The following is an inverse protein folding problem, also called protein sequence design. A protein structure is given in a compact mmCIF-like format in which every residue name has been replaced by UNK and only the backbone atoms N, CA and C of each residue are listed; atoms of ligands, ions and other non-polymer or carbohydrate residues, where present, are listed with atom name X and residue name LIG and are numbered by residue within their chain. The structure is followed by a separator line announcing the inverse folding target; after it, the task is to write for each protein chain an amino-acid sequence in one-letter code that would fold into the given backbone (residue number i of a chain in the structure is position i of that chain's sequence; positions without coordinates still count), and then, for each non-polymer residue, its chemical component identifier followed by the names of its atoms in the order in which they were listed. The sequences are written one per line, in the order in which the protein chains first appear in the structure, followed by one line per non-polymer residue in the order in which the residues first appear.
data_IF_500457034118
#
_entry.id   IF_500457034118
#
_cell.length_a   1.000
_cell.length_b   1.000
_cell.length_c   1.000
_cell.angle_alpha   90.00
_cell.angle_beta   90.00
_cell.angle_gamma   90.00
#
_symmetry.space_group_name_H-M   'P 1'
#
loop_
_entity.id
_entity.type
_entity.pdbx_description
1 polymer ?
#
# COMPACT_ATOMS: atom_id res chain seq x y z
N UNK A 1 64.63 3.08 -39.54
CA UNK A 1 65.50 4.31 -38.92
C UNK A 1 64.20 5.44 -38.64
N UNK A 2 64.12 5.57 -36.86
CA UNK A 2 64.73 5.20 -35.24
C UNK A 2 63.60 5.42 -35.27
N UNK A 3 63.18 4.01 -33.80
CA UNK A 3 62.39 4.23 -32.67
C UNK A 3 63.64 5.07 -31.46
N UNK A 4 63.34 5.36 -30.13
CA UNK A 4 61.97 5.10 -29.18
C UNK A 4 61.75 6.39 -28.57
N UNK A 5 60.93 6.43 -27.39
CA UNK A 5 60.73 5.83 -26.13
C UNK A 5 59.25 5.70 -25.57
N UNK A 6 58.13 4.88 -25.59
CA UNK A 6 57.71 4.27 -24.45
C UNK A 6 56.88 5.33 -23.31
N UNK A 7 55.86 4.93 -22.92
CA UNK A 7 55.10 3.57 -22.77
C UNK A 7 53.17 3.68 -22.65
N UNK A 8 53.27 2.66 -23.54
CA UNK A 8 51.57 1.90 -23.17
C UNK A 8 51.43 0.92 -22.53
N UNK A 9 50.53 0.64 -21.88
CA UNK A 9 49.44 -0.05 -21.82
C UNK A 9 47.89 -0.08 -22.19
N UNK A 10 47.16 -0.46 -22.46
CA UNK A 10 46.92 -2.00 -23.60
C UNK A 10 45.28 -1.90 -23.92
N UNK A 11 45.03 -1.95 -24.93
CA UNK A 11 43.89 -1.82 -25.65
C UNK A 11 43.03 -3.32 -25.35
N UNK A 12 41.82 -4.02 -26.31
CA UNK A 12 40.70 -3.13 -26.20
C UNK A 12 39.60 -4.56 -26.55
N UNK A 13 38.03 -4.05 -26.29
CA UNK A 13 37.23 -5.32 -26.65
C UNK A 13 36.41 -4.79 -27.40
N UNK A 14 36.20 -5.31 -29.06
CA UNK A 14 36.04 -6.08 -29.95
C UNK A 14 34.60 -5.17 -29.85
N UNK A 15 33.87 -4.95 -31.28
CA UNK A 15 33.00 -4.47 -31.38
C UNK A 15 32.38 -5.46 -32.79
N UNK A 16 32.32 -6.84 -32.65
CA UNK A 16 31.64 -7.67 -33.03
C UNK A 16 31.29 -8.79 -32.20
N UNK A 17 29.95 -9.09 -31.95
CA UNK A 17 28.49 -9.96 -31.26
C UNK A 17 27.61 -9.07 -30.36
N UNK A 18 26.83 -8.25 -31.03
CA UNK A 18 25.77 -8.17 -29.92
C UNK A 18 24.88 -8.15 -31.36
N UNK A 19 24.23 -9.18 -31.78
CA UNK A 19 23.37 -10.03 -32.50
C UNK A 19 22.11 -9.39 -31.92
N UNK A 20 20.58 -9.07 -32.90
CA UNK A 20 19.88 -8.67 -33.02
C UNK A 20 19.03 -9.42 -31.79
N UNK A 21 18.83 -9.24 -30.45
CA UNK A 21 18.58 -9.27 -29.53
C UNK A 21 17.64 -8.91 -28.49
N UNK A 22 16.17 -8.91 -29.02
CA UNK A 22 15.15 -8.61 -27.95
C UNK A 22 15.41 -8.23 -26.05
N UNK A 23 15.88 -7.38 -25.78
CA UNK A 23 15.92 -7.35 -24.21
C UNK A 23 16.11 -5.43 -23.78
N UNK A 24 14.62 -5.84 -23.25
CA UNK A 24 14.12 -4.39 -22.59
C UNK A 24 15.15 -4.16 -21.43
N UNK A 25 16.05 -3.13 -21.34
CA UNK A 25 16.48 -2.37 -20.99
C UNK A 25 16.26 -1.25 -20.07
N UNK A 26 15.87 -0.99 -19.19
CA UNK A 26 15.43 0.06 -18.40
C UNK A 26 17.35 0.26 -17.62
N UNK A 27 18.06 1.29 -17.93
CA UNK A 27 18.78 1.48 -18.01
C UNK A 27 18.83 2.59 -16.36
N UNK A 28 19.30 1.86 -15.39
CA UNK A 28 19.27 2.70 -14.11
C UNK A 28 20.21 3.63 -14.18
N UNK A 29 20.07 4.84 -13.96
CA UNK A 29 21.14 5.89 -13.88
C UNK A 29 21.28 6.48 -12.24
N UNK A 30 22.26 5.96 -11.48
CA UNK A 30 22.20 6.50 -10.37
C UNK A 30 23.66 7.45 -10.06
N UNK A 31 23.10 8.70 -9.74
CA UNK A 31 23.88 9.80 -9.10
C UNK A 31 24.18 9.50 -7.86
N UNK A 32 26.00 9.54 -7.95
CA UNK A 32 26.79 9.65 -6.27
C UNK A 32 26.14 11.60 -5.91
N UNK A 33 25.42 11.75 -4.90
CA UNK A 33 25.72 13.28 -4.42
C UNK A 33 26.80 13.86 -4.33
N UNK A 34 26.85 14.73 -4.70
CA UNK A 34 28.38 15.65 -4.97
C UNK A 34 27.47 16.72 -3.71
N UNK A 35 28.47 16.80 -2.57
CA UNK A 35 28.04 18.35 -1.41
C UNK A 35 27.47 19.16 -2.12
N UNK A 36 26.08 19.96 -1.90
CA UNK A 36 25.66 20.66 -3.15
C UNK A 36 26.51 22.51 -1.80
N UNK A 37 26.96 23.28 -2.03
CA UNK A 37 27.41 24.31 -2.15
C UNK A 37 26.53 25.03 -1.50
N UNK A 38 26.08 25.40 0.04
CA UNK A 38 24.80 26.65 0.49
C UNK A 38 24.91 27.88 -0.46
N UNK A 39 23.65 27.76 -1.13
CA UNK A 39 22.82 29.08 -1.51
C UNK A 39 22.02 29.58 -0.76
N UNK A 40 22.15 30.26 -0.14
CA UNK A 40 20.70 31.04 0.54
C UNK A 40 19.66 31.19 -0.07
N UNK A 41 18.28 30.32 0.67
CA UNK A 41 16.90 30.90 0.12
C UNK A 41 15.93 30.47 1.35
N UNK A 42 15.82 31.18 2.10
CA UNK A 42 14.91 31.57 3.22
C UNK A 42 13.88 30.58 3.79
N UNK A 43 14.17 28.97 3.44
CA UNK A 43 12.90 28.03 4.21
C UNK A 43 13.86 27.19 4.89
N UNK A 44 13.97 27.21 5.96
CA UNK A 44 14.50 26.21 6.90
C UNK A 44 13.23 25.84 7.88
N UNK A 45 12.06 25.18 7.74
CA UNK A 45 11.12 24.59 8.27
C UNK A 45 11.72 24.05 9.90
N UNK A 46 11.04 24.57 10.95
CA UNK A 46 12.16 23.93 12.34
C UNK A 46 12.16 22.19 12.61
N UNK A 47 11.38 21.71 11.74
CA UNK A 47 12.18 20.26 12.17
C UNK A 47 13.07 19.55 11.13
N UNK A 48 13.92 20.37 10.48
CA UNK A 48 15.21 20.22 9.37
C UNK A 48 16.52 19.88 10.22
N UNK A 49 16.08 20.00 11.37
CA UNK A 49 17.46 19.38 12.32
C UNK A 49 17.38 17.93 12.98
N UNK A 50 17.14 17.18 12.09
CA UNK A 50 17.63 15.80 12.03
C UNK A 50 18.77 15.29 11.54
N UNK A 51 18.88 14.17 12.66
CA UNK A 51 20.64 13.81 12.31
C UNK A 51 20.52 13.09 10.46
N UNK A 52 21.65 13.25 9.84
CA UNK A 52 21.80 13.30 8.43
C UNK A 52 22.37 11.69 9.21
N UNK A 53 21.81 10.53 8.58
CA UNK A 53 21.91 9.66 8.32
C UNK A 53 22.52 9.61 6.67
N UNK A 54 23.97 9.40 7.05
CA UNK A 54 24.72 9.14 5.83
C UNK A 54 24.45 7.68 4.93
N UNK A 55 23.13 7.50 4.70
CA UNK A 55 22.60 6.49 3.75
C UNK A 55 22.50 7.43 2.15
N UNK A 56 23.35 6.45 1.44
CA UNK A 56 22.76 7.54 0.09
C UNK A 56 21.40 7.17 -0.82
N UNK A 57 20.86 8.55 -0.64
CA UNK A 57 19.51 8.76 -1.25
C UNK A 57 19.52 8.18 -2.58
N UNK A 58 18.77 7.22 -3.31
CA UNK A 58 19.08 6.56 -4.54
C UNK A 58 17.60 7.42 -5.14
N UNK A 59 17.74 8.34 -6.17
CA UNK A 59 16.46 9.20 -6.90
C UNK A 59 16.49 8.29 -8.21
N UNK A 60 15.43 7.35 -8.25
CA UNK A 60 15.02 7.08 -9.19
C UNK A 60 14.55 8.43 -10.24
N UNK A 61 14.96 7.75 -11.79
CA UNK A 61 14.24 8.91 -12.52
C UNK A 61 14.14 8.34 -13.76
N UNK A 62 12.70 8.46 -14.31
CA UNK A 62 12.51 8.24 -15.55
C UNK A 62 12.67 9.51 -16.51
N UNK A 63 12.75 8.69 -17.83
CA UNK A 63 13.34 9.73 -18.92
C UNK A 63 13.63 9.31 -20.07
N UNK A 64 14.01 10.23 -21.00
CA UNK A 64 14.59 9.76 -22.41
C UNK A 64 15.71 10.42 -22.73
N UNK A 65 16.73 9.72 -23.57
CA UNK A 65 17.81 9.83 -23.92
C UNK A 65 17.60 10.19 -25.37
N UNK A 66 18.45 11.73 -26.00
CA UNK A 66 18.41 12.46 -27.16
C UNK A 66 19.75 12.67 -27.00
N UNK A 67 19.95 11.97 -28.18
CA UNK A 67 21.20 12.50 -29.36
C UNK A 67 21.20 13.72 -29.69
N UNK A 68 22.43 14.79 -29.33
CA UNK A 68 22.05 16.41 -30.06
C UNK A 68 23.12 16.06 -30.70
N UNK A 69 23.11 15.68 -32.56
CA UNK A 69 24.49 15.60 -33.01
C UNK A 69 25.19 16.67 -33.70
N UNK A 70 24.85 17.84 -33.38
CA UNK A 70 25.76 19.41 -34.06
C UNK A 70 26.75 19.21 -32.55
N UNK A 71 26.64 18.56 -31.59
CA UNK A 71 27.51 18.65 -30.54
C UNK A 71 28.48 17.77 -29.94
N UNK A 72 27.77 16.55 -30.70
CA UNK A 72 28.44 15.34 -30.02
C UNK A 72 27.89 14.89 -28.53
N UNK A 73 26.92 15.42 -27.64
CA UNK A 73 26.41 15.16 -26.86
C UNK A 73 25.16 14.11 -26.91
N UNK A 74 25.11 13.78 -25.77
CA UNK A 74 23.64 12.91 -25.44
C UNK A 74 22.86 13.88 -23.99
N UNK A 75 21.42 13.82 -24.25
CA UNK A 75 20.82 14.92 -23.27
C UNK A 75 19.98 13.86 -22.87
N UNK A 76 19.60 13.72 -21.26
CA UNK A 76 18.45 13.05 -20.34
C UNK A 76 17.62 13.71 -20.15
N UNK A 77 16.29 13.90 -20.76
CA UNK A 77 15.32 14.38 -19.77
C UNK A 77 14.73 13.47 -19.22
N UNK A 78 14.31 13.64 -17.60
CA UNK A 78 13.72 12.95 -17.26
C UNK A 78 13.32 13.63 -16.02
N UNK A 79 11.97 12.82 -15.55
CA UNK A 79 10.98 13.52 -14.05
C UNK A 79 11.12 12.44 -13.11
N UNK A 80 11.48 12.80 -11.88
CA UNK A 80 11.58 11.91 -10.59
C UNK A 80 10.39 11.07 -10.40
N UNK A 81 10.59 9.71 -9.85
CA UNK A 81 9.97 8.90 -10.02
C UNK A 81 9.92 8.73 -8.46
N UNK A 82 8.19 9.38 -7.93
CA UNK A 82 8.29 9.20 -6.17
C UNK A 82 6.83 9.09 -6.30
N UNK A 83 6.56 7.56 -5.52
CA UNK A 83 5.51 7.62 -4.85
C UNK A 83 4.67 8.30 -3.64
N UNK A 84 5.79 8.59 -2.48
CA UNK A 84 4.92 9.19 -1.62
C UNK A 84 5.52 10.79 -1.02
N UNK A 85 4.88 11.56 -0.65
CA UNK A 85 5.17 12.83 -0.43
C UNK A 85 6.07 12.35 0.80
N UNK A 86 6.17 11.79 1.76
CA UNK A 86 7.12 11.61 2.48
C UNK A 86 8.62 11.50 2.41
N UNK A 87 8.72 10.51 0.73
CA UNK A 87 9.83 9.70 0.54
C UNK A 87 10.44 10.92 -0.28
N UNK A 88 9.37 12.12 -0.74
CA UNK A 88 9.90 13.09 -1.44
C UNK A 88 10.35 13.84 -0.28
N UNK A 89 10.59 14.59 0.58
CA UNK A 89 11.08 14.99 1.68
C UNK A 89 11.90 14.34 2.48
N UNK A 90 12.44 13.23 2.52
CA UNK A 90 13.82 12.15 2.88
C UNK A 90 14.96 12.31 2.24
N UNK A 91 13.73 12.60 0.76
CA UNK A 91 15.27 12.86 -0.55
C UNK A 91 15.82 14.16 -0.46
N UNK A 92 15.37 15.14 0.32
CA UNK A 92 15.30 16.64 0.32
C UNK A 92 14.71 17.50 -0.62
N UNK A 93 13.76 16.53 -1.33
CA UNK A 93 13.37 17.49 -2.53
C UNK A 93 12.01 17.81 -1.68
N UNK A 94 11.19 19.08 -2.52
CA UNK A 94 10.51 19.87 -2.25
C UNK A 94 9.53 19.77 -3.38
N UNK A 95 7.84 20.03 -3.26
CA UNK A 95 6.66 20.12 -4.23
C UNK A 95 7.44 20.83 -5.42
N UNK A 96 7.98 22.17 -5.06
CA UNK A 96 8.54 23.17 -6.07
C UNK A 96 9.30 22.68 -6.66
N UNK A 97 10.07 21.51 -5.95
CA UNK A 97 11.15 21.12 -7.30
C UNK A 97 10.41 20.52 -8.58
N UNK A 98 9.52 19.70 -8.46
CA UNK A 98 8.63 19.00 -9.64
C UNK A 98 8.12 20.34 -10.43
N UNK A 99 7.89 19.72 -11.42
CA UNK A 99 7.65 20.36 -12.82
C UNK A 99 6.22 20.99 -13.11
N UNK A 100 5.92 21.89 -13.33
CA UNK A 100 4.44 22.77 -13.66
C UNK A 100 3.66 22.10 -14.73
N UNK A 101 4.47 21.24 -15.56
CA UNK A 101 4.40 20.73 -17.47
C UNK A 101 4.17 19.62 -16.85
N UNK A 102 4.57 18.97 -16.26
CA UNK A 102 4.28 17.28 -16.24
C UNK A 102 3.16 16.93 -14.83
N UNK A 103 3.00 15.46 -15.12
CA UNK A 103 1.83 15.78 -13.92
C UNK A 103 2.62 14.46 -12.87
N UNK A 104 3.84 15.21 -12.37
CA UNK A 104 4.54 14.31 -11.70
C UNK A 104 3.77 15.08 -10.26
N UNK A 105 4.05 16.21 -10.07
CA UNK A 105 3.45 17.24 -8.96
C UNK A 105 1.74 16.17 -8.95
N UNK A 106 0.89 16.32 -9.36
CA UNK A 106 -0.35 15.95 -9.42
C UNK A 106 -0.46 14.71 -9.18
N UNK A 107 0.39 13.97 -9.46
CA UNK A 107 0.78 12.04 -8.85
C UNK A 107 1.09 12.31 -6.99
N UNK A 108 1.80 12.89 -6.86
CA UNK A 108 2.77 13.04 -5.54
C UNK A 108 1.29 13.38 -4.44
N UNK A 109 0.57 14.37 -4.95
CA UNK A 109 -0.13 14.96 -4.05
C UNK A 109 -1.55 14.13 -4.52
N UNK A 110 -2.11 13.57 -5.58
CA UNK A 110 -3.06 12.17 -5.46
C UNK A 110 -2.68 11.21 -4.72
N UNK A 111 -1.44 11.09 -4.38
CA UNK A 111 -0.91 9.76 -3.79
C UNK A 111 -1.14 10.14 -2.29
N UNK A 112 -0.94 11.23 -2.31
CA UNK A 112 -1.19 11.73 -0.56
C UNK A 112 -2.81 11.71 0.24
N UNK A 113 -3.58 11.73 -1.06
CA UNK A 113 -4.80 12.07 -0.67
C UNK A 113 -5.46 10.79 -0.93
N UNK A 114 -4.95 9.82 -2.07
CA UNK A 114 -5.34 8.73 -1.75
C UNK A 114 -5.23 7.92 -0.34
N UNK A 115 -3.82 8.33 -0.14
CA UNK A 115 -3.28 7.28 1.10
C UNK A 115 -4.68 7.93 2.27
N UNK A 116 -4.47 9.01 2.74
CA UNK A 116 -5.32 9.48 3.50
C UNK A 116 -6.88 9.00 3.66
N UNK A 117 -7.61 8.73 2.70
CA UNK A 117 -8.88 8.52 1.84
C UNK A 117 -9.05 7.25 2.67
N UNK A 118 -7.85 5.97 2.56
CA UNK A 118 -7.69 4.97 2.46
C UNK A 118 -7.36 4.69 4.03
N UNK A 119 -6.64 5.38 4.84
CA UNK A 119 -6.92 5.51 6.45
C UNK A 119 -8.25 5.35 6.91
N UNK A 120 -9.11 6.44 6.28
CA UNK A 120 -10.15 6.75 7.12
C UNK A 120 -11.16 5.66 6.68
N UNK A 121 -10.83 4.92 5.73
CA UNK A 121 -12.09 4.17 5.36
C UNK A 121 -11.69 2.63 5.75
N UNK A 122 -10.16 2.59 6.55
CA UNK A 122 -9.75 1.62 6.79
C UNK A 122 -10.53 1.63 8.43
N UNK A 123 -9.90 2.18 9.20
CA UNK A 123 -10.40 3.05 10.13
C UNK A 123 -11.99 2.75 10.45
N UNK A 124 -12.55 2.90 9.75
CA UNK A 124 -14.42 3.27 9.19
C UNK A 124 -14.35 1.73 9.39
N UNK A 125 -13.83 0.85 9.03
CA UNK A 125 -13.99 -0.58 8.52
C UNK A 125 -14.02 -1.44 10.23
N UNK A 126 -12.92 -1.34 10.65
CA UNK A 126 -12.20 -1.38 11.88
C UNK A 126 -13.48 -1.23 12.75
N UNK A 127 -13.80 0.10 13.16
CA UNK A 127 -14.68 0.09 14.20
C UNK A 127 -16.22 -0.45 13.66
N UNK A 128 -16.83 -0.77 12.34
CA UNK A 128 -17.80 -1.30 12.10
C UNK A 128 -17.77 -2.43 12.33
N UNK A 129 -16.41 -3.35 12.50
CA UNK A 129 -16.52 -5.16 12.80
C UNK A 129 -16.20 -4.75 14.46
N UNK A 130 -15.70 -3.94 14.83
CA UNK A 130 -15.70 -4.00 16.51
C UNK A 130 -17.68 -4.08 17.25
N UNK A 131 -18.31 -3.18 16.00
CA UNK A 131 -19.64 -2.87 16.17
C UNK A 131 -20.12 -4.04 16.16
N UNK A 132 -20.12 -4.88 14.96
CA UNK A 132 -20.68 -5.62 14.67
C UNK A 132 -20.29 -7.31 15.68
N UNK A 133 -19.33 -7.73 15.98
CA UNK A 133 -19.13 -8.26 17.10
C UNK A 133 -20.04 -8.62 18.45
N UNK A 134 -19.66 -6.66 19.06
CA UNK A 134 -20.93 -6.52 19.94
C UNK A 134 -21.80 -7.28 19.91
N UNK A 135 -22.72 -6.43 18.39
CA UNK A 135 -24.27 -6.95 18.19
C UNK A 135 -24.20 -8.60 18.08
N UNK A 136 -23.33 -9.22 17.29
CA UNK A 136 -23.31 -11.08 17.58
C UNK A 136 -23.68 -11.42 18.96
N UNK A 137 -22.45 -10.79 20.21
CA UNK A 137 -22.34 -11.20 21.32
C UNK A 137 -24.05 -11.25 21.85
N UNK A 138 -24.56 -9.79 21.61
CA UNK A 138 -25.94 -9.66 22.25
C UNK A 138 -26.84 -10.65 21.79
N UNK A 139 -27.07 -10.63 20.23
CA UNK A 139 -27.44 -11.77 19.53
C UNK A 139 -27.89 -13.26 19.91
N UNK A 140 -26.11 -13.35 20.88
CA UNK A 140 -26.27 -14.74 21.31
C UNK A 140 -26.66 -15.00 23.06
N UNK A 141 -26.91 -13.73 23.44
CA UNK A 141 -27.42 -13.67 24.74
C UNK A 141 -28.99 -13.65 24.85
N UNK A 142 -29.55 -12.70 23.22
CA UNK A 142 -30.78 -12.97 23.52
C UNK A 142 -31.50 -14.16 23.20
N UNK A 143 -30.78 -14.94 22.16
CA UNK A 143 -31.14 -16.74 22.11
C UNK A 143 -31.39 -17.21 23.11
N UNK A 144 -30.40 -17.37 23.91
CA UNK A 144 -30.35 -17.86 25.18
C UNK A 144 -30.92 -17.74 25.99
N UNK A 145 -32.07 -16.62 26.38
CA UNK A 145 -32.96 -16.48 27.13
C UNK A 145 -33.85 -16.51 26.49
N UNK A 146 -34.19 -16.81 25.20
CA UNK A 146 -35.23 -17.50 24.42
C UNK A 146 -35.44 -18.88 24.73
N UNK A 147 -34.55 -19.35 24.26
CA UNK A 147 -34.29 -20.98 24.87
C UNK A 147 -34.93 -21.34 25.96
N UNK A 148 -34.43 -20.49 26.93
CA UNK A 148 -34.26 -20.51 28.50
C UNK A 148 -36.07 -20.59 28.85
N UNK A 149 -36.27 -19.58 27.96
CA UNK A 149 -37.89 -19.57 28.52
C UNK A 149 -38.78 -19.89 27.59
N UNK A 150 -38.41 -20.86 25.86
CA UNK A 150 -38.76 -22.07 25.34
C UNK A 150 -39.30 -23.23 26.44
N UNK A 151 -38.37 -23.60 27.01
CA UNK A 151 -37.60 -24.83 27.81
C UNK A 151 -39.22 -24.64 28.91
N UNK A 152 -38.86 -23.35 29.97
CA UNK A 152 -39.69 -23.17 31.07
C UNK A 152 -41.04 -23.38 30.81
N UNK A 153 -41.18 -23.02 29.56
CA UNK A 153 -43.01 -23.00 29.18
C UNK A 153 -43.39 -24.06 28.57
N UNK A 154 -42.84 -25.05 27.90
CA UNK A 154 -42.89 -26.07 27.08
C UNK A 154 -42.28 -27.85 27.57
N UNK A 155 -42.75 -28.66 27.63
CA UNK A 155 -42.15 -30.20 27.66
C UNK A 155 -40.78 -30.25 26.96
N UNK A 156 -39.76 -30.66 27.30
CA UNK A 156 -38.44 -30.66 26.40
C UNK A 156 -38.16 -31.66 25.15
N UNK A 157 -38.99 -32.58 24.69
CA UNK A 157 -39.61 -32.85 23.95
C UNK A 157 -39.94 -32.32 23.00
N UNK A 158 -40.91 -31.12 22.95
CA UNK A 158 -41.79 -30.57 21.75
C UNK A 158 -41.13 -29.04 21.90
N UNK A 159 -40.35 -29.05 22.78
CA UNK A 159 -39.14 -27.30 22.72
C UNK A 159 -38.12 -27.85 21.70
N UNK A 160 -37.47 -29.09 21.70
CA UNK A 160 -36.36 -29.56 21.17
C UNK A 160 -37.06 -29.74 19.46
N UNK A 161 -38.05 -30.18 19.30
CA UNK A 161 -38.89 -30.15 18.12
C UNK A 161 -38.88 -28.87 17.53
N UNK A 162 -39.12 -28.07 18.13
CA UNK A 162 -39.65 -26.41 17.63
C UNK A 162 -38.26 -25.84 17.72
N UNK A 163 -36.94 -26.18 18.62
CA UNK A 163 -35.64 -25.55 18.03
C UNK A 163 -35.20 -26.18 16.75
N UNK A 164 -35.27 -27.45 16.56
CA UNK A 164 -34.96 -27.91 15.32
C UNK A 164 -36.02 -27.36 14.19
N UNK A 165 -37.00 -26.44 14.10
CA UNK A 165 -37.30 -25.89 12.97
C UNK A 165 -38.57 -26.54 12.80
N UNK A 166 -39.06 -27.67 13.54
CA UNK A 166 -40.69 -28.59 12.97
C UNK A 166 -41.35 -27.62 13.36
N UNK A 167 -42.84 -27.18 12.46
CA UNK A 167 -44.00 -26.62 12.77
C UNK A 167 -44.70 -27.27 13.96
N UNK A 168 -45.12 -26.12 14.68
CA UNK A 168 -46.02 -26.03 16.34
C UNK A 168 -46.86 -27.74 15.68
N UNK A 169 -47.46 -27.30 14.33
CA UNK A 169 -48.85 -28.27 14.61
C UNK A 169 -48.54 -30.05 14.34
N UNK A 170 -47.52 -29.68 13.80
CA UNK A 170 -46.60 -31.12 14.31
C UNK A 170 -45.88 -31.91 15.03
N UNK A 171 -45.99 -31.12 15.98
CA UNK A 171 -45.48 -31.63 17.42
C UNK A 171 -46.81 -32.32 17.97
N UNK A 172 -47.94 -31.83 17.66
CA UNK A 172 -49.38 -32.65 18.56
C UNK A 172 -49.26 -34.01 18.30
N UNK A 173 -49.85 -34.60 19.39
CA UNK A 173 -49.88 -36.07 19.85
C UNK A 173 -51.07 -36.22 20.38
N UNK A 174 -51.41 -37.44 20.19
CA UNK A 174 -53.00 -37.96 20.65
C UNK A 174 -52.09 -38.96 21.88
N UNK A 175 -52.89 -38.52 22.95
CA UNK A 175 -52.74 -39.43 24.15
C UNK A 175 -53.90 -40.10 24.87
N UNK A 176 -53.68 -41.94 24.58
CA UNK A 176 -54.62 -42.57 25.13
C UNK A 176 -55.29 -42.40 26.14
N UNK A 177 -54.31 -42.10 27.47
CA UNK A 177 -54.77 -41.87 28.44
C UNK A 177 -54.08 -41.32 29.15
N UNK A 178 -54.95 -39.66 29.93
CA UNK A 178 -53.67 -38.70 30.66
C UNK A 178 -54.68 -38.43 31.96
N UNK A 179 -54.25 -38.15 33.24
CA UNK A 179 -55.06 -37.52 34.17
C UNK A 179 -54.53 -36.08 34.60
N UNK A 180 -55.45 -35.73 34.86
CA UNK A 180 -55.96 -34.21 35.00
C UNK A 180 -56.07 -33.57 36.54
N UNK A 181 -55.12 -33.09 37.01
CA UNK A 181 -55.55 -32.37 38.47
C UNK A 181 -55.69 -30.59 38.18
N UNK A 182 -57.05 -30.41 39.11
CA UNK A 182 -57.00 -29.03 38.91
C UNK A 182 -57.03 -28.81 40.73
N UNK A 183 -56.71 -27.75 40.96
CA UNK A 183 -56.33 -26.89 42.83
C UNK A 183 -57.34 -26.14 42.42
#
# INVERSE_FOLDING_TARGET
MDVPSRCSIGAPVNTKNCLFGELNKYQYFSRRGSTLSERRGSCQPRWAVKKQSLVPYRLLMKGQMKVLENMGLVAFLAMPLIENIEEMFDLGLCLNDLSIHDNSREMALLGWQNFTRLEITYQRAEAYSQELESLKIKQEEWKEKGDDLLYAMLPKKVAEKIRKGTDALDTCQIFDEVSVLFA
#
